data_IF_557484965576
#
_entry.id   IF_557484965576
#
_cell.length_a   1.000
_cell.length_b   1.000
_cell.length_c   1.000
_cell.angle_alpha   90.00
_cell.angle_beta   90.00
_cell.angle_gamma   90.00
#
_symmetry.space_group_name_H-M   'P 1'
#
loop_
_entity.id
_entity.type
_entity.pdbx_description
1 polymer ?
#
# COMPACT_ATOMS: atom_id res chain seq x y z
N UNK A 1 -12.98 -0.92 -24.98
CA UNK A 1 -13.42 -1.11 -23.81
C UNK A 1 -12.40 -0.64 -22.81
N UNK A 2 -12.47 -0.88 -21.62
CA UNK A 2 -11.83 0.36 -20.75
C UNK A 2 -10.21 -0.19 -20.95
N UNK A 3 -9.38 0.75 -20.53
CA UNK A 3 -8.10 0.87 -20.72
C UNK A 3 -8.10 0.19 -18.94
N UNK A 4 -7.35 -1.12 -19.11
CA UNK A 4 -6.77 -2.34 -18.25
C UNK A 4 -5.36 -1.58 -17.46
N UNK A 5 -4.98 -1.21 -16.51
CA UNK A 5 -3.87 -0.98 -15.61
C UNK A 5 -3.75 -1.84 -14.10
N UNK A 6 -2.85 -1.42 -13.65
CA UNK A 6 -2.16 -2.31 -12.43
C UNK A 6 -0.98 -1.84 -12.29
N UNK A 7 -1.10 -0.78 -11.34
CA UNK A 7 0.37 0.15 -10.60
C UNK A 7 0.83 -0.71 -9.65
N UNK A 8 0.04 -1.61 -8.71
CA UNK A 8 0.61 -2.28 -7.18
C UNK A 8 0.80 -3.55 -7.52
N UNK A 9 1.96 -4.04 -7.73
CA UNK A 9 2.10 -5.58 -7.81
C UNK A 9 3.39 -5.95 -7.35
N UNK A 10 3.55 -6.94 -6.65
CA UNK A 10 4.50 -7.64 -6.14
C UNK A 10 5.15 -9.06 -6.75
N UNK A 11 6.56 -8.78 -6.73
CA UNK A 11 7.34 -10.13 -7.31
C UNK A 11 8.21 -10.88 -6.69
N UNK A 12 8.69 -11.62 -7.03
CA UNK A 12 10.47 -12.27 -6.42
C UNK A 12 11.15 -12.06 -5.57
N UNK A 13 11.31 -10.45 -6.23
CA UNK A 13 12.18 -9.53 -5.59
C UNK A 13 11.63 -9.28 -3.99
N UNK A 14 10.04 -9.51 -3.27
CA UNK A 14 9.75 -9.44 -2.29
C UNK A 14 9.04 -10.72 -1.73
N UNK A 15 7.89 -10.56 -1.67
CA UNK A 15 6.84 -11.08 -1.10
C UNK A 15 6.10 -11.97 -2.34
N UNK A 16 6.17 -11.49 -3.86
CA UNK A 16 5.25 -11.76 -5.03
C UNK A 16 5.57 -13.46 -5.10
N UNK A 17 4.99 -13.84 -5.89
CA UNK A 17 4.65 -15.18 -6.01
C UNK A 17 5.55 -15.67 -7.88
N UNK A 18 6.01 -14.49 -8.31
CA UNK A 18 6.24 -14.72 -9.97
C UNK A 18 6.88 -13.84 -10.41
N UNK A 19 8.14 -14.51 -11.35
CA UNK A 19 8.25 -13.03 -11.96
C UNK A 19 8.39 -12.21 -12.71
N UNK A 20 9.05 -11.08 -12.92
CA UNK A 20 8.36 -9.77 -12.90
C UNK A 20 7.63 -10.48 -14.81
N UNK A 21 8.61 -11.23 -15.51
CA UNK A 21 8.17 -11.36 -16.67
C UNK A 21 6.56 -12.27 -16.79
N UNK A 22 6.44 -12.95 -15.62
CA UNK A 22 5.45 -13.80 -15.91
C UNK A 22 4.11 -13.08 -15.74
N UNK A 23 3.82 -11.70 -15.07
CA UNK A 23 3.37 -10.93 -14.09
C UNK A 23 3.31 -9.66 -16.52
N UNK A 24 4.15 -9.18 -17.30
CA UNK A 24 4.03 -9.04 -18.04
C UNK A 24 3.10 -10.00 -19.10
N UNK A 25 3.55 -11.42 -19.39
CA UNK A 25 3.43 -11.72 -19.91
C UNK A 25 1.29 -12.35 -19.89
N UNK A 26 1.28 -12.11 -18.63
CA UNK A 26 -0.15 -12.43 -17.98
C UNK A 26 -1.25 -11.02 -18.09
N UNK A 27 -0.28 -10.13 -18.03
CA UNK A 27 -0.94 -8.41 -18.34
C UNK A 27 -1.50 -8.47 -19.77
N UNK A 28 -0.43 -8.56 -20.59
CA UNK A 28 -0.83 -8.61 -21.91
C UNK A 28 -1.77 -10.05 -22.63
N UNK A 29 -2.02 -11.01 -21.94
CA UNK A 29 -2.60 -11.93 -22.47
C UNK A 29 -4.39 -11.59 -22.06
N UNK A 30 -4.47 -10.71 -20.93
CA UNK A 30 -5.71 -10.21 -20.27
C UNK A 30 -6.27 -8.44 -21.11
N UNK A 31 -4.98 -8.35 -22.09
CA UNK A 31 -5.23 -6.85 -23.10
C UNK A 31 -5.11 -5.84 -22.07
N UNK A 32 -3.99 -5.91 -20.99
CA UNK A 32 -3.54 -4.67 -20.25
C UNK A 32 -2.89 -3.95 -21.40
N UNK A 33 -2.87 -2.52 -21.13
CA UNK A 33 -1.78 -1.25 -21.84
C UNK A 33 -1.06 -0.90 -21.01
N UNK A 34 -1.02 -0.66 -20.26
CA UNK A 34 0.47 -0.77 -19.22
C UNK A 34 -0.06 -1.36 -17.76
N UNK A 35 1.55 -1.60 -17.02
CA UNK A 35 1.70 -2.34 -16.08
C UNK A 35 2.57 -1.79 -15.16
N UNK A 36 2.81 -1.83 -14.30
CA UNK A 36 3.68 -1.26 -12.63
C UNK A 36 4.05 -2.19 -11.95
N UNK A 37 5.72 -2.56 -11.87
CA UNK A 37 5.72 -2.90 -10.44
C UNK A 37 6.42 -2.14 -8.99
N UNK A 38 5.57 -2.48 -8.19
CA UNK A 38 6.08 -1.87 -6.99
C UNK A 38 6.40 -3.15 -5.55
N UNK A 39 7.16 -3.77 -6.13
CA UNK A 39 7.70 -4.61 -5.10
C UNK A 39 7.94 -4.02 -3.63
N UNK A 40 7.79 -4.38 -2.65
CA UNK A 40 7.95 -3.67 -0.96
C UNK A 40 9.44 -2.88 -0.97
N UNK A 41 9.92 -2.02 -0.67
CA UNK A 41 10.91 -1.55 -0.83
C UNK A 41 11.42 -2.08 0.93
N UNK A 42 13.00 -1.90 1.19
CA UNK A 42 14.06 -2.31 1.70
C UNK A 42 13.10 -1.64 3.21
N UNK A 43 13.51 -2.34 4.13
CA UNK A 43 13.54 -1.44 5.68
C UNK A 43 14.66 -1.63 6.47
N UNK A 44 14.85 -0.89 7.47
CA UNK A 44 16.17 -1.26 8.35
C UNK A 44 16.32 -2.06 9.03
N UNK A 45 15.57 -2.84 9.04
CA UNK A 45 15.93 -4.52 9.49
C UNK A 45 15.25 -5.95 8.30
N UNK A 46 15.67 -6.89 8.46
CA UNK A 46 15.45 -7.68 7.67
C UNK A 46 13.85 -8.58 8.06
N UNK A 47 12.90 -8.05 7.02
CA UNK A 47 11.92 -9.21 6.94
C UNK A 47 11.64 -10.40 6.19
N UNK A 48 10.77 -11.26 6.28
CA UNK A 48 10.38 -12.18 4.97
C UNK A 48 9.16 -11.54 3.84
N UNK A 49 9.03 -10.64 4.17
CA UNK A 49 8.15 -9.87 2.95
C UNK A 49 8.63 -8.54 2.48
N UNK A 50 9.82 -8.32 2.96
CA UNK A 50 10.49 -6.74 1.84
C UNK A 50 11.31 -7.12 1.06
N UNK A 51 12.36 -6.29 0.06
CA UNK A 51 13.46 -6.51 -0.52
C UNK A 51 14.26 -5.89 0.27
N UNK A 52 15.57 -6.84 -0.67
CA UNK A 52 17.09 -6.48 0.79
C UNK A 52 17.61 -5.41 -0.61
N UNK A 53 18.47 -4.36 0.38
CA UNK A 53 19.20 -3.35 -0.36
C UNK A 53 20.01 -3.73 -1.87
N UNK A 54 20.75 -4.87 -1.52
CA UNK A 54 21.38 -5.71 -2.18
C UNK A 54 21.23 -5.98 -3.40
N UNK A 55 19.84 -6.63 -3.55
CA UNK A 55 18.98 -6.83 -4.69
C UNK A 55 18.37 -5.59 -5.39
N UNK A 56 18.44 -4.53 -5.64
CA UNK A 56 17.81 -3.05 -6.06
C UNK A 56 18.27 -2.59 -7.15
N UNK A 57 19.49 -3.23 -7.40
CA UNK A 57 19.97 -2.95 -8.65
C UNK A 57 19.69 -4.12 -9.56
N UNK A 58 19.69 -5.49 -9.47
CA UNK A 58 18.91 -6.74 -10.03
C UNK A 58 17.10 -6.28 -9.93
N UNK A 59 16.46 -5.70 -9.52
CA UNK A 59 15.28 -5.21 -9.65
C UNK A 59 14.79 -3.89 -10.49
N UNK A 60 16.06 -3.62 -10.66
CA UNK A 60 15.66 -1.64 -11.75
C UNK A 60 16.10 -2.43 -12.93
N UNK A 61 17.33 -3.50 -13.18
CA UNK A 61 17.99 -4.20 -14.49
C UNK A 61 17.30 -5.36 -15.06
N UNK A 62 16.21 -5.88 -14.09
CA UNK A 62 15.27 -6.77 -14.79
C UNK A 62 13.93 -5.91 -15.23
N UNK A 63 13.48 -4.46 -14.48
CA UNK A 63 12.49 -4.12 -15.60
C UNK A 63 12.98 -3.55 -16.43
N UNK A 64 14.17 -3.22 -16.66
CA UNK A 64 15.13 -2.24 -18.04
C UNK A 64 15.09 -3.27 -18.83
N UNK A 65 15.70 -4.78 -18.90
CA UNK A 65 15.70 -5.42 -19.79
C UNK A 65 13.96 -6.09 -20.49
N UNK A 66 13.16 -5.95 -19.55
CA UNK A 66 11.59 -6.02 -19.82
C UNK A 66 10.94 -5.24 -20.59
N UNK A 67 11.59 -3.69 -20.10
CA UNK A 67 10.47 -2.26 -20.90
C UNK A 67 11.27 -2.64 -22.40
N UNK A 68 12.54 -3.25 -22.58
CA UNK A 68 13.02 -3.13 -24.34
C UNK A 68 12.45 -4.72 -24.82
N UNK A 69 12.05 -5.41 -23.95
CA UNK A 69 12.08 -6.79 -24.78
C UNK A 69 10.40 -6.76 -24.92
N UNK A 70 9.63 -5.84 -24.34
CA UNK A 70 8.21 -5.54 -24.56
C UNK A 70 7.65 -4.01 -24.70
N UNK A 71 8.48 -3.64 -25.82
CA UNK A 71 8.75 -2.38 -25.97
C UNK A 71 7.24 -2.33 -27.32
N UNK A 72 6.69 -1.39 -27.46
CA UNK A 72 5.36 -1.18 -28.65
C UNK A 72 4.59 -2.16 -28.10
N UNK A 73 4.73 -3.51 -27.13
CA UNK A 73 2.97 -3.84 -26.86
C UNK A 73 2.58 -3.87 -25.57
N UNK A 74 2.81 -3.11 -24.47
CA UNK A 74 2.74 -2.91 -23.22
C UNK A 74 3.80 -1.69 -22.88
N UNK A 75 3.20 -0.70 -22.19
CA UNK A 75 3.63 0.65 -21.37
C UNK A 75 4.38 -0.53 -19.74
N UNK A 76 5.44 -0.27 -19.64
CA UNK A 76 5.90 -0.95 -18.30
C UNK A 76 6.76 0.72 -17.54
N UNK A 77 6.04 0.26 -16.34
CA UNK A 77 6.53 1.39 -15.24
C UNK A 77 7.14 0.83 -13.69
N UNK A 78 8.38 1.12 -13.54
CA UNK A 78 9.09 1.11 -12.06
C UNK A 78 8.77 1.81 -10.94
N UNK A 79 8.08 0.98 -9.54
CA UNK A 79 7.85 2.09 -8.78
C UNK A 79 8.70 1.17 -7.43
N UNK A 80 7.98 1.11 -6.50
CA UNK A 80 8.31 0.78 -4.77
C UNK A 80 7.14 0.64 -4.04
N UNK A 81 6.82 0.19 -3.16
CA UNK A 81 5.99 0.41 -2.21
C UNK A 81 7.19 0.57 -0.89
N UNK A 82 6.58 1.97 -0.52
CA UNK A 82 7.71 2.24 0.80
C UNK A 82 6.77 2.38 1.90
N UNK A 83 7.32 2.20 2.99
CA UNK A 83 6.36 1.92 4.19
C UNK A 83 7.42 3.12 4.83
N UNK A 84 5.88 4.06 5.58
CA UNK A 84 6.54 5.02 6.57
C UNK A 84 6.58 4.06 7.96
N UNK A 85 7.90 3.65 8.34
CA UNK A 85 7.99 3.37 9.54
C UNK A 85 8.48 4.44 10.88
N UNK A 86 9.36 5.53 10.35
CA UNK A 86 9.30 6.51 11.41
C UNK A 86 9.99 8.08 10.31
N UNK A 87 10.30 8.83 11.55
CA UNK A 87 11.12 9.78 10.46
C UNK A 87 12.18 9.22 9.71
N UNK A 88 13.34 8.68 10.04
CA UNK A 88 14.64 7.67 9.64
C UNK A 88 14.18 6.81 8.69
N UNK A 89 13.23 6.25 8.30
CA UNK A 89 12.76 5.67 7.43
C UNK A 89 11.30 5.51 7.18
N UNK A 90 11.36 6.23 5.71
CA UNK A 90 9.91 6.66 4.96
C UNK A 90 10.48 7.15 3.50
N UNK A 91 8.66 7.34 2.90
CA UNK A 91 9.15 7.42 1.39
C UNK A 91 10.12 9.18 0.99
N UNK A 92 9.92 9.64 2.10
CA UNK A 92 10.67 10.83 1.72
C UNK A 92 12.31 11.10 1.74
N UNK A 93 13.01 10.27 2.34
CA UNK A 93 14.39 9.75 2.63
C UNK A 93 15.08 10.14 1.29
N UNK A 94 16.62 10.59 1.25
CA UNK A 94 16.70 10.65 -0.11
C UNK A 94 17.20 9.41 -0.40
N UNK A 95 17.47 8.44 0.03
CA UNK A 95 17.60 7.05 -0.87
C UNK A 95 16.83 6.75 -1.62
N UNK A 96 15.43 6.61 -1.08
CA UNK A 96 14.40 6.64 -1.97
C UNK A 96 14.05 7.45 -2.99
N UNK A 97 14.19 8.82 -2.83
CA UNK A 97 14.03 9.56 -3.97
C UNK A 97 14.66 9.51 -4.68
N UNK A 98 16.18 9.28 -4.74
CA UNK A 98 16.98 9.02 -5.56
C UNK A 98 17.43 8.31 -6.65
N UNK A 99 16.28 6.98 -6.69
CA UNK A 99 16.12 5.66 -6.92
C UNK A 99 15.97 6.49 -8.48
N UNK A 100 15.97 5.67 -9.97
CA UNK A 100 15.20 5.92 -11.39
C UNK A 100 13.79 5.27 -11.05
N UNK A 101 12.93 5.53 -10.75
CA UNK A 101 11.52 5.15 -10.44
C UNK A 101 10.43 5.86 -11.16
N UNK A 102 9.54 5.16 -11.75
CA UNK A 102 8.45 6.23 -12.66
C UNK A 102 7.43 6.42 -11.47
N UNK A 103 7.26 5.89 -10.38
CA UNK A 103 6.54 6.24 -9.45
C UNK A 103 6.71 5.58 -7.82
N UNK A 104 6.07 6.01 -6.91
CA UNK A 104 6.55 5.70 -5.66
C UNK A 104 4.52 5.24 -4.95
N UNK A 105 4.53 4.63 -4.46
CA UNK A 105 3.33 4.31 -3.37
C UNK A 105 3.76 4.04 -1.89
N UNK A 106 3.10 4.78 -0.70
CA UNK A 106 3.42 5.55 0.56
C UNK A 106 1.81 4.65 1.08
N UNK A 107 2.35 3.50 1.97
CA UNK A 107 2.50 2.71 2.92
C UNK A 107 2.45 2.26 4.22
N UNK A 108 1.47 1.87 5.31
CA UNK A 108 1.96 2.08 6.56
C UNK A 108 1.22 0.14 7.17
N UNK A 109 2.50 -0.58 7.47
CA UNK A 109 1.98 -1.90 7.43
C UNK A 109 2.36 -1.90 8.88
N UNK A 110 3.61 -1.34 9.38
CA UNK A 110 3.99 -1.19 10.70
C UNK A 110 3.93 -0.15 11.66
N UNK A 111 3.29 -0.95 12.94
CA UNK A 111 3.51 -0.06 14.21
C UNK A 111 4.50 -0.10 15.45
N UNK A 112 5.00 0.94 15.70
CA UNK A 112 5.24 0.85 16.97
C UNK A 112 4.39 0.40 17.96
N UNK A 113 4.43 -0.57 19.41
CA UNK A 113 3.98 -0.07 20.53
C UNK A 113 4.06 0.58 21.57
N UNK A 114 3.68 0.86 22.80
CA UNK A 114 4.25 1.59 23.74
C UNK A 114 5.85 1.28 24.59
N UNK A 115 6.34 0.00 24.29
CA UNK A 115 7.45 -0.29 24.19
C UNK A 115 8.62 -0.16 23.38
N UNK A 116 8.17 0.36 22.17
CA UNK A 116 8.69 0.51 21.22
C UNK A 116 9.48 -0.75 20.49
N UNK A 117 8.59 -1.64 20.25
CA UNK A 117 8.43 -2.84 19.54
C UNK A 117 7.69 -2.67 18.12
N UNK A 118 8.58 -3.50 17.25
CA UNK A 118 7.80 -2.88 16.07
C UNK A 118 6.68 -4.15 15.88
N UNK A 119 5.33 -3.90 15.16
CA UNK A 119 4.67 -4.70 15.48
C UNK A 119 3.95 -5.07 13.74
N UNK A 120 3.51 -5.93 12.96
CA UNK A 120 2.91 -5.88 11.72
C UNK A 120 1.60 -5.78 12.13
N UNK A 121 0.71 -5.11 11.56
CA UNK A 121 -0.95 -4.91 11.85
C UNK A 121 -1.33 -5.31 10.10
N UNK A 122 -0.45 -5.44 9.16
CA UNK A 122 -1.11 -6.33 8.11
C UNK A 122 -1.10 -7.93 7.96
N UNK A 123 -1.76 -8.31 9.10
CA UNK A 123 -1.90 -10.03 9.04
C UNK A 123 -3.39 -10.29 8.92
N UNK A 124 -3.08 -11.48 9.12
CA UNK A 124 -5.01 -12.20 9.33
C UNK A 124 -5.28 -11.56 10.49
N UNK A 125 -7.16 -11.53 10.63
CA UNK A 125 -7.94 -11.14 11.62
C UNK A 125 -7.43 -11.92 13.11
N UNK A 126 -7.26 -12.74 13.07
CA UNK A 126 -6.95 -13.25 14.39
C UNK A 126 -5.69 -13.42 14.54
N UNK A 127 -4.66 -12.94 14.00
CA UNK A 127 -3.19 -12.56 14.57
C UNK A 127 -3.29 -11.18 14.96
N UNK A 128 -4.18 -10.23 14.31
CA UNK A 128 -4.51 -8.80 14.38
C UNK A 128 -5.01 -8.78 16.11
N UNK A 129 -6.27 -9.58 16.31
CA UNK A 129 -6.38 -9.72 17.78
C UNK A 129 -5.45 -9.73 18.80
N UNK A 130 -4.56 -10.85 18.11
CA UNK A 130 -3.45 -11.11 19.34
C UNK A 130 -2.56 -10.38 19.44
N UNK A 131 -2.03 -9.07 18.47
CA UNK A 131 -1.57 -8.22 18.24
C UNK A 131 -1.95 -7.01 19.54
N UNK A 132 -3.18 -6.69 18.72
CA UNK A 132 -4.48 -5.54 20.25
C UNK A 132 -3.93 -6.04 21.61
N UNK A 133 -4.17 -7.15 21.90
CA UNK A 133 -4.82 -7.99 23.02
C UNK A 133 -2.98 -7.82 23.66
N UNK A 134 -1.98 -8.51 22.93
CA UNK A 134 -0.76 -8.54 23.53
C UNK A 134 0.03 -7.30 24.04
N UNK A 135 -0.31 -6.55 22.66
CA UNK A 135 1.14 -5.34 22.54
C UNK A 135 0.03 -3.93 23.02
N UNK A 136 -0.96 -3.94 22.70
CA UNK A 136 -1.77 -2.81 23.28
C UNK A 136 -3.09 -2.89 24.24
N UNK A 137 -2.73 -4.02 25.16
CA UNK A 137 -3.82 -3.89 26.34
C UNK A 137 -5.25 -4.13 25.86
N UNK A 138 -5.45 -4.64 25.17
CA UNK A 138 -6.35 -4.76 24.18
C UNK A 138 -7.27 -3.07 24.05
N UNK A 139 -6.61 -2.06 23.93
CA UNK A 139 -7.05 -1.05 23.28
C UNK A 139 -7.21 -0.82 21.63
N UNK A 140 -8.41 -1.06 21.16
CA UNK A 140 -8.54 -1.19 19.64
C UNK A 140 -8.41 0.60 19.12
N UNK A 141 -8.97 1.45 20.01
CA UNK A 141 -9.09 2.78 19.21
C UNK A 141 -7.97 3.36 19.31
N UNK A 142 -6.65 3.06 20.71
CA UNK A 142 -5.53 3.51 20.79
C UNK A 142 -5.03 3.14 19.09
N UNK A 143 -4.93 1.87 18.90
CA UNK A 143 -4.05 1.23 17.88
C UNK A 143 -4.65 1.55 16.50
N UNK A 144 -5.92 1.92 16.70
CA UNK A 144 -6.32 2.75 15.25
C UNK A 144 -5.80 3.92 15.15
N UNK A 145 -5.87 5.05 16.14
CA UNK A 145 -5.46 6.35 16.18
C UNK A 145 -4.14 6.47 15.60
N UNK A 146 -3.38 5.56 16.18
CA UNK A 146 -2.26 5.46 16.14
C UNK A 146 -1.62 4.90 14.70
N UNK A 147 -2.45 3.99 14.03
CA UNK A 147 -2.32 3.83 12.68
C UNK A 147 -2.30 4.96 11.49
N UNK A 148 -3.84 5.71 11.48
CA UNK A 148 -4.08 6.84 10.54
C UNK A 148 -3.23 8.34 11.40
N UNK A 149 -2.64 8.46 12.64
CA UNK A 149 -1.65 9.02 12.94
C UNK A 149 -0.06 8.83 12.28
N UNK A 150 0.18 7.58 11.75
CA UNK A 150 1.31 7.41 11.19
C UNK A 150 1.07 7.54 9.77
N UNK A 151 -0.11 7.32 9.12
CA UNK A 151 -0.92 7.55 7.68
C UNK A 151 -0.29 9.59 7.53
N UNK A 152 -1.64 9.96 8.02
CA UNK A 152 -1.17 11.53 8.35
C UNK A 152 0.42 11.62 8.01
N UNK A 153 1.26 11.32 9.01
CA UNK A 153 2.36 11.93 9.06
C UNK A 153 3.50 11.61 7.85
N UNK A 154 2.89 10.59 6.93
CA UNK A 154 3.33 9.98 5.93
C UNK A 154 3.01 11.04 4.78
N UNK A 155 1.86 11.51 4.89
CA UNK A 155 1.15 12.42 3.69
C UNK A 155 1.99 13.53 4.29
N UNK A 156 2.23 14.54 5.27
CA UNK A 156 3.20 15.39 5.54
C UNK A 156 4.69 15.40 5.17
N UNK A 157 4.96 14.32 5.24
CA UNK A 157 6.47 14.27 4.81
C UNK A 157 6.85 13.86 3.12
N UNK A 158 5.52 13.17 2.40
CA UNK A 158 5.56 13.22 1.10
C UNK A 158 6.72 12.12 0.50
N UNK A 159 6.93 12.23 -0.91
CA UNK A 159 7.90 11.68 -1.06
C UNK A 159 7.33 10.31 -1.58
N UNK A 160 5.75 10.06 -1.81
CA UNK A 160 5.62 9.09 -2.78
C UNK A 160 4.18 10.05 -3.86
N UNK A 161 3.92 9.20 -4.66
CA UNK A 161 2.69 9.50 -5.67
C UNK A 161 1.58 8.93 -5.29
N UNK A 162 1.01 8.16 -4.71
CA UNK A 162 0.16 6.97 -4.70
C UNK A 162 -0.14 6.66 -3.01
N UNK A 163 -1.08 7.15 -2.66
CA UNK A 163 -1.47 6.22 -1.29
C UNK A 163 -1.60 4.47 -1.46
N UNK A 164 -1.08 3.94 -1.13
CA UNK A 164 -1.67 2.09 -0.82
C UNK A 164 -2.19 2.11 -0.30
N UNK A 165 -3.16 0.95 -0.14
CA UNK A 165 -4.65 0.19 0.36
C UNK A 165 -4.91 1.51 1.78
N UNK A 166 -5.66 2.35 1.15
CA UNK A 166 -5.33 3.85 2.24
C UNK A 166 -6.32 3.50 3.26
N UNK A 167 -7.14 2.57 3.44
CA UNK A 167 -7.37 1.88 5.07
C UNK A 167 -7.35 0.76 5.49
N UNK A 168 -6.39 0.06 5.02
CA UNK A 168 -6.30 -1.49 4.97
C UNK A 168 -6.69 -2.03 6.36
N UNK A 169 -6.37 -1.13 7.61
CA UNK A 169 -6.75 -1.75 8.90
C UNK A 169 -7.70 -2.04 8.85
N UNK A 170 -9.27 -1.41 8.38
CA UNK A 170 -10.50 -1.26 8.59
C UNK A 170 -11.25 -3.03 8.65
N UNK A 171 -10.70 -3.58 7.98
CA UNK A 171 -10.96 -5.11 7.90
C UNK A 171 -11.06 -6.20 8.68
N UNK A 172 -9.70 -6.05 9.83
CA UNK A 172 -8.53 -6.69 10.86
C UNK A 172 -9.63 -5.89 12.07
N UNK A 173 -9.92 -4.36 12.06
CA UNK A 173 -10.16 -3.74 13.09
C UNK A 173 -12.09 -3.81 13.61
N UNK A 174 -12.52 -4.26 11.89
CA UNK A 174 -13.86 -4.50 11.92
C UNK A 174 -14.30 -6.16 12.71
N UNK A 175 -13.55 -6.73 12.16
CA UNK A 175 -13.27 -8.62 12.77
C UNK A 175 -12.99 -8.12 14.61
N UNK A 176 -12.04 -7.31 14.90
CA UNK A 176 -11.86 -7.56 16.57
C UNK A 176 -13.06 -6.31 16.70
N UNK A 177 -13.61 -5.58 16.88
CA UNK A 177 -14.61 -4.94 17.05
C UNK A 177 -16.19 -4.53 16.01
N UNK A 178 -16.81 -5.77 15.64
CA UNK A 178 -18.21 -5.49 15.16
C UNK A 178 -18.85 -4.37 15.55
N UNK A 179 -19.33 -3.14 14.45
CA UNK A 179 -20.03 -1.97 14.24
C UNK A 179 -18.96 -0.78 14.73
N UNK A 180 -17.55 -1.09 14.48
CA UNK A 180 -16.65 0.09 14.85
C UNK A 180 -16.48 0.64 13.95
N UNK A 181 -17.16 0.65 11.91
CA UNK A 181 -17.12 1.23 11.42
C UNK A 181 -18.09 2.02 11.33
N UNK A 182 -19.32 2.03 12.00
CA UNK A 182 -20.49 3.00 12.24
C UNK A 182 -20.03 3.84 13.43
N UNK A 183 -19.22 3.60 14.51
CA UNK A 183 -18.62 4.44 15.74
C UNK A 183 -18.72 6.27 15.05
N UNK A 184 -19.07 7.13 14.91
CA UNK A 184 -19.14 8.64 14.92
C UNK A 184 -17.15 8.59 15.00
N UNK A 185 -16.41 8.94 15.81
CA UNK A 185 -15.25 8.92 15.98
C UNK A 185 -14.12 8.30 14.70
N UNK A 186 -14.83 6.61 14.46
CA UNK A 186 -14.27 6.39 13.25
C UNK A 186 -14.17 6.90 12.26
N UNK A 187 -15.57 6.87 11.46
CA UNK A 187 -15.52 7.89 10.66
C UNK A 187 -15.70 8.89 10.57
N UNK A 188 -15.62 9.57 11.38
CA UNK A 188 -14.99 11.78 11.66
C UNK A 188 -13.03 11.39 11.15
N UNK A 189 -12.37 10.20 11.91
CA UNK A 189 -11.07 10.16 11.29
C UNK A 189 -10.68 9.66 9.86
N UNK A 190 -11.52 8.35 9.67
CA UNK A 190 -10.99 8.45 7.57
C UNK A 190 -11.89 9.06 7.11
N UNK A 191 -12.36 9.97 7.40
CA UNK A 191 -12.87 11.16 6.45
C UNK A 191 -11.70 12.26 6.43
N UNK A 192 -11.27 12.47 7.94
CA UNK A 192 -10.45 13.81 8.06
C UNK A 192 -9.32 13.21 7.32
N UNK A 193 -8.90 12.05 7.26
CA UNK A 193 -7.83 11.45 6.69
C UNK A 193 -7.91 11.53 4.96
N UNK A 194 -8.63 10.96 4.88
CA UNK A 194 -9.26 11.25 3.18
C UNK A 194 -9.22 12.59 2.32
N UNK A 195 -9.95 13.64 3.44
CA UNK A 195 -9.83 14.91 2.96
C UNK A 195 -8.14 15.65 2.96
N UNK A 196 -7.31 14.83 4.11
CA UNK A 196 -5.72 15.21 3.99
C UNK A 196 -5.32 14.81 2.94
N UNK A 197 -5.45 13.55 2.36
CA UNK A 197 -5.21 13.01 0.56
C UNK A 197 -5.33 14.02 0.00
N UNK A 198 -6.51 14.30 -0.46
CA UNK A 198 -7.29 15.25 -1.03
C UNK A 198 -6.88 16.68 -1.48
N UNK A 199 -6.40 17.37 -0.44
CA UNK A 199 -5.68 18.60 -0.28
C UNK A 199 -4.26 18.45 -0.39
N UNK A 200 -3.44 17.59 -0.13
CA UNK A 200 -2.60 17.39 -0.55
C UNK A 200 -1.78 16.97 -2.17
N UNK A 201 -3.45 16.44 -2.83
CA UNK A 201 -3.12 16.00 -4.12
C UNK A 201 -2.80 14.58 -4.62
N UNK A 202 -2.30 13.58 -3.18
CA UNK A 202 -1.87 12.43 -3.86
C UNK A 202 -3.43 11.51 -4.59
N UNK A 203 -2.34 10.64 -5.34
CA UNK A 203 -3.51 9.91 -5.78
C UNK A 203 -3.86 8.81 -4.70
N UNK A 204 -5.50 7.84 -4.45
CA UNK A 204 -5.56 6.75 -3.78
C UNK A 204 -5.67 5.27 -4.45
N UNK A 205 -4.70 4.48 -4.24
CA UNK A 205 -5.44 3.64 -4.87
C UNK A 205 -6.81 2.64 -4.35
N UNK A 206 -7.23 1.70 -5.41
CA UNK A 206 -8.28 1.28 -5.08
C UNK A 206 -7.67 0.04 -4.95
N UNK A 207 -7.63 -0.53 -4.01
CA UNK A 207 -6.74 -2.51 -3.96
C UNK A 207 -7.88 -3.43 -3.85
N UNK A 208 -8.14 -4.00 -4.90
CA UNK A 208 -9.25 -4.95 -5.05
C UNK A 208 -8.55 -6.57 -4.31
N UNK A 209 -7.54 -6.69 -4.06
CA UNK A 209 -6.63 -7.67 -4.02
C UNK A 209 -7.59 -8.65 -2.84
N UNK A 210 -8.47 -7.89 -1.85
CA UNK A 210 -9.50 -9.01 -0.71
C UNK A 210 -10.26 -9.03 -1.36
N UNK A 211 -10.71 -8.42 -2.58
CA UNK A 211 -12.78 -8.60 -2.41
C UNK A 211 -12.81 -9.77 -2.49
N UNK A 212 -11.59 -10.75 -3.31
CA UNK A 212 -12.34 -11.93 -3.80
C UNK A 212 -12.02 -13.30 -2.54
N UNK A 213 -11.50 -12.74 -1.70
CA UNK A 213 -11.14 -13.64 -0.62
C UNK A 213 -11.93 -13.42 1.05
N UNK A 214 -12.17 -11.88 1.18
CA UNK A 214 -12.59 -11.18 2.24
C UNK A 214 -14.35 -10.31 1.90
N UNK A 215 -14.56 -9.86 0.64
CA UNK A 215 -15.00 -9.19 0.38
C UNK A 215 -15.25 -7.83 0.12
N UNK A 216 -14.48 -7.16 0.22
CA UNK A 216 -13.93 -6.08 0.44
C UNK A 216 -12.87 -5.29 -0.35
N UNK A 217 -12.87 -4.15 -0.05
CA UNK A 217 -11.96 -3.08 -1.17
C UNK A 217 -11.06 -2.27 0.05
N UNK A 218 -9.92 -1.61 -0.58
CA UNK A 218 -8.88 -0.86 0.00
C UNK A 218 -9.02 -0.10 -0.65
N UNK A 219 -9.43 1.74 0.00
CA UNK A 219 -10.07 1.59 0.98
C UNK A 219 -11.80 1.17 0.79
N UNK A 220 -12.59 0.97 1.81
CA UNK A 220 -13.57 0.48 1.85
C UNK A 220 -14.61 1.09 1.34
N UNK A 221 -15.45 -0.02 0.35
CA UNK A 221 -16.30 0.99 -0.25
C UNK A 221 -17.14 1.86 0.06
N UNK A 222 -17.65 1.91 1.27
CA UNK A 222 -18.61 3.11 1.87
C UNK A 222 -17.82 4.59 1.68
N UNK A 223 -16.32 4.58 1.13
CA UNK A 223 -16.37 6.20 0.99
C UNK A 223 -16.00 6.41 -0.34
N UNK A 224 -16.05 5.35 -1.48
CA UNK A 224 -15.95 5.66 -2.63
C UNK A 224 -16.83 6.98 -3.10
N UNK A 225 -17.91 7.15 -3.02
CA UNK A 225 -18.78 8.72 -2.89
C UNK A 225 -17.85 9.59 -2.52
N UNK A 226 -17.45 9.85 -0.68
CA UNK A 226 -17.16 10.75 -0.43
C UNK A 226 -15.44 11.02 -1.32
N UNK A 227 -14.60 10.17 -1.61
CA UNK A 227 -13.29 10.10 -2.48
C UNK A 227 -13.72 10.68 -3.78
N UNK A 228 -14.78 10.43 -4.47
CA UNK A 228 -15.28 11.23 -5.45
C UNK A 228 -15.69 12.17 -5.63
N UNK A 229 -16.47 12.57 -4.96
CA UNK A 229 -16.62 13.79 -4.31
C UNK A 229 -15.59 14.99 -4.01
N UNK A 230 -14.39 14.49 -3.43
CA UNK A 230 -13.38 15.09 -3.08
C UNK A 230 -12.60 15.94 -4.48
N UNK A 231 -12.63 15.05 -5.41
CA UNK A 231 -12.60 15.20 -6.77
C UNK A 231 -11.06 14.01 -7.43
N UNK A 232 -10.79 13.01 -6.36
CA UNK A 232 -9.64 12.07 -6.47
C UNK A 232 -10.37 11.05 -7.73
N UNK A 233 -8.69 10.77 -8.62
CA UNK A 233 -8.63 9.94 -9.44
C UNK A 233 -8.78 8.59 -9.01
N UNK A 234 -9.37 7.50 -8.92
CA UNK A 234 -9.04 6.45 -8.44
C UNK A 234 -7.88 5.47 -9.21
N UNK A 235 -7.02 4.45 -8.69
CA UNK A 235 -6.13 3.76 -9.54
C UNK A 235 -7.13 2.87 -9.29
N UNK A 236 -7.56 1.71 -10.40
CA UNK A 236 -7.79 0.43 -9.95
C UNK A 236 -7.04 -0.64 -10.19
N UNK A 237 -6.48 -1.25 -8.98
CA UNK A 237 -5.87 -2.60 -9.02
C UNK A 237 -6.98 -3.50 -9.13
N UNK A 238 -6.80 -4.85 -10.30
CA UNK A 238 -7.56 -5.83 -11.10
C UNK A 238 -6.15 -6.87 -10.09
N UNK A 239 -7.13 -7.80 -9.16
CA UNK A 239 -6.48 -8.86 -8.73
C UNK A 239 -6.55 -9.78 -9.34
#
# INVERSE_FOLDING_TARGET
>A
MGNLTNYHSHSLYCDGRAGMEDFVRFALSEGFTSYGFSSHAPLPFSTAWTMEWDIMDDYLSEFHRLKEKYAGRIELYIGLEIDYLNEASNPSIARFRELPLDYRIGSVHLLYNDKGEVVDVDVSADTFKTIVDGHFCSDLEHVVRLYYGRLTRMLELGGFDIVGHADKMHYNAACYRPGLLDEPWYDELVRAYFADIARRGYQVEVNTKAYHDLGTFYPNERYFSYLHDLGRSEERRVG
#
